data_IF_519153769582
#
_entry.id   IF_519153769582
#
_cell.length_a   1.000
_cell.length_b   1.000
_cell.length_c   1.000
_cell.angle_alpha   90.00
_cell.angle_beta   90.00
_cell.angle_gamma   90.00
#
_symmetry.space_group_name_H-M   'P 1'
#
loop_
_entity.id
_entity.type
_entity.pdbx_description
1 polymer ?
#
# COMPACT_ATOMS: atom_id res chain seq x y z
N UNK A 1 -6.80 10.62 -7.38
CA UNK A 1 -8.00 11.30 -6.98
C UNK A 1 -8.37 12.62 -6.40
N UNK A 2 -7.57 12.36 -4.87
CA UNK A 2 -7.67 13.68 -4.47
C UNK A 2 -6.66 14.85 -4.62
N UNK A 3 -5.66 14.77 -5.09
CA UNK A 3 -4.34 15.87 -5.56
C UNK A 3 -4.84 15.96 -7.11
N UNK A 4 -5.39 15.20 -7.69
CA UNK A 4 -5.63 15.66 -9.48
C UNK A 4 -6.97 16.59 -9.04
N UNK A 5 -8.03 16.20 -8.43
CA UNK A 5 -9.17 16.81 -7.89
C UNK A 5 -8.68 18.28 -7.39
N UNK A 6 -7.61 18.49 -6.16
CA UNK A 6 -7.27 20.00 -6.23
C UNK A 6 -6.76 20.63 -7.24
N UNK A 7 -5.66 20.25 -8.08
CA UNK A 7 -4.52 20.58 -9.11
C UNK A 7 -5.73 20.91 -10.20
N UNK A 8 -7.05 20.44 -10.63
CA UNK A 8 -8.03 20.35 -11.42
C UNK A 8 -8.11 21.95 -11.04
N UNK A 9 -8.63 22.13 -9.80
CA UNK A 9 -9.80 23.29 -9.51
C UNK A 9 -8.86 24.35 -8.68
N UNK A 10 -8.11 24.18 -8.48
CA UNK A 10 -7.01 24.98 -7.97
C UNK A 10 -5.78 24.62 -7.77
N UNK A 11 -4.85 24.60 -8.85
CA UNK A 11 -3.48 24.52 -8.71
C UNK A 11 -2.29 25.09 -8.38
N UNK A 12 -2.92 26.55 -8.08
CA UNK A 12 -1.57 27.32 -7.61
C UNK A 12 -1.54 27.90 -5.90
N UNK A 13 -3.19 27.21 -5.71
CA UNK A 13 -3.45 28.24 -3.93
C UNK A 13 -3.08 27.31 -3.00
N UNK A 14 -2.21 25.85 -3.16
CA UNK A 14 -1.43 25.55 -1.63
C UNK A 14 0.15 24.90 -2.02
N UNK A 15 0.87 24.90 -1.07
CA UNK A 15 1.87 23.82 -0.91
C UNK A 15 1.56 22.47 -0.69
N UNK A 16 1.83 21.79 -1.46
CA UNK A 16 1.21 20.45 -1.28
C UNK A 16 2.48 19.66 -0.58
N UNK A 17 2.47 18.74 0.53
CA UNK A 17 2.88 17.89 0.86
C UNK A 17 2.64 16.32 1.56
N UNK A 18 3.36 15.49 0.64
CA UNK A 18 2.35 14.12 1.42
C UNK A 18 3.16 13.18 1.45
N UNK A 19 2.94 12.20 2.36
CA UNK A 19 3.94 11.30 3.20
C UNK A 19 2.59 10.22 2.99
N UNK A 20 3.80 8.95 2.50
CA UNK A 20 3.61 7.49 2.87
C UNK A 20 4.68 6.40 3.10
N UNK A 21 4.34 5.43 3.65
CA UNK A 21 4.55 4.77 4.52
C UNK A 21 5.42 3.42 3.63
N UNK A 22 4.89 3.34 2.45
CA UNK A 22 5.41 2.26 1.82
C UNK A 22 6.55 3.40 0.63
N UNK A 23 7.36 2.05 0.01
CA UNK A 23 8.84 3.12 -0.47
C UNK A 23 8.10 3.08 -2.19
N UNK A 24 7.00 3.87 -2.53
CA UNK A 24 6.19 3.76 -3.75
C UNK A 24 5.70 4.65 -3.85
N UNK A 25 5.05 5.43 -5.03
CA UNK A 25 4.27 6.51 -5.43
C UNK A 25 3.00 5.63 -5.30
N UNK A 26 1.76 6.28 -5.27
CA UNK A 26 0.51 5.97 -5.71
C UNK A 26 0.15 4.92 -6.81
N UNK A 27 -0.62 3.48 -6.00
CA UNK A 27 -0.89 3.15 -7.20
C UNK A 27 -2.05 2.11 -7.07
N UNK A 28 -2.52 1.25 -8.08
CA UNK A 28 -4.14 0.91 -8.13
C UNK A 28 -3.53 -0.43 -7.35
N UNK A 29 -3.86 -0.50 -5.94
CA UNK A 29 -4.10 -1.99 -5.20
C UNK A 29 -5.01 -2.56 -5.54
N UNK A 30 -6.05 -2.43 -6.26
CA UNK A 30 -7.13 -3.39 -7.02
C UNK A 30 -6.39 -4.25 -7.74
N UNK A 31 -5.62 -3.71 -8.32
CA UNK A 31 -4.63 -4.66 -9.74
C UNK A 31 -3.34 -5.53 -9.16
N UNK A 32 -3.44 -5.60 -7.80
CA UNK A 32 -2.51 -6.49 -6.81
C UNK A 32 -2.81 -8.20 -7.08
N UNK A 33 -4.08 -8.18 -7.40
CA UNK A 33 -4.71 -9.61 -7.45
C UNK A 33 -4.26 -10.07 -8.91
N UNK A 34 -4.07 -8.97 -9.96
CA UNK A 34 -3.76 -9.77 -11.44
C UNK A 34 -1.97 -9.69 -11.37
N UNK A 35 -1.40 -8.71 -10.28
CA UNK A 35 0.00 -8.90 -10.07
C UNK A 35 0.49 -10.51 -9.47
N UNK A 36 -0.65 -10.49 -8.73
CA UNK A 36 -0.22 -12.31 -7.77
C UNK A 36 -0.71 -13.09 -8.75
N UNK A 37 -1.68 -13.17 -9.80
CA UNK A 37 -2.17 -14.14 -10.72
C UNK A 37 -0.67 -13.83 -11.85
N UNK A 38 0.16 -13.14 -11.83
CA UNK A 38 1.04 -12.69 -13.21
C UNK A 38 0.29 -12.40 -14.37
N UNK A 39 -0.42 -11.74 -14.68
CA UNK A 39 -1.06 -10.65 -15.74
C UNK A 39 -0.49 -9.58 -15.32
N UNK A 40 -0.68 -9.09 -14.86
CA UNK A 40 0.51 -7.30 -14.88
C UNK A 40 1.74 -7.52 -13.76
N UNK A 41 2.59 -6.49 -13.90
CA UNK A 41 3.77 -6.23 -13.53
C UNK A 41 3.22 -5.15 -12.50
N UNK A 42 4.33 -5.41 -11.39
CA UNK A 42 4.28 -3.98 -9.95
C UNK A 42 4.38 -2.63 -11.07
N UNK A 43 5.03 -2.03 -11.82
CA UNK A 43 5.14 -1.09 -12.56
C UNK A 43 3.63 -0.29 -13.40
N UNK A 44 3.39 -1.66 -14.21
CA UNK A 44 1.79 -1.23 -14.87
C UNK A 44 0.94 -0.95 -13.66
N UNK A 45 0.88 -0.82 -12.77
CA UNK A 45 -0.11 -0.45 -11.22
C UNK A 45 -0.02 0.48 -10.60
N UNK A 46 1.38 1.45 -10.93
CA UNK A 46 1.66 2.71 -10.59
C UNK A 46 0.57 3.66 -11.44
N UNK A 47 0.07 4.30 -10.29
CA UNK A 47 -0.89 5.29 -11.27
C UNK A 47 -0.50 7.05 -11.71
N UNK A 48 0.52 7.16 -10.52
CA UNK A 48 1.45 8.60 -11.09
C UNK A 48 3.11 8.04 -11.03
N UNK A 49 3.75 8.22 -11.87
CA UNK A 49 4.95 8.24 -11.32
C UNK A 49 5.47 9.39 -10.72
N UNK A 50 7.02 9.27 -10.52
CA UNK A 50 7.21 10.46 -9.48
C UNK A 50 7.89 11.83 -10.49
N UNK A 51 7.96 12.00 -11.51
CA UNK A 51 7.90 12.94 -12.33
C UNK A 51 6.87 13.57 -12.50
N UNK A 52 5.01 13.16 -12.44
CA UNK A 52 4.26 13.47 -11.76
C UNK A 52 4.38 14.52 -10.61
N UNK A 53 4.89 14.36 -9.61
CA UNK A 53 4.56 14.86 -8.17
C UNK A 53 5.69 16.11 -8.59
N UNK A 54 6.97 15.78 -9.39
CA UNK A 54 7.50 17.05 -9.62
C UNK A 54 7.42 18.14 -10.60
N UNK A 55 6.70 17.41 -11.89
CA UNK A 55 6.09 18.56 -12.45
C UNK A 55 5.29 19.51 -12.12
N UNK A 56 4.25 18.88 -11.05
CA UNK A 56 3.12 19.50 -10.26
C UNK A 56 3.67 20.13 -8.99
N UNK A 57 4.38 20.11 -8.87
CA UNK A 57 5.64 21.09 -7.63
C UNK A 57 5.03 20.22 -6.38
N UNK A 58 4.62 19.28 -6.07
CA UNK A 58 3.96 18.09 -4.78
C UNK A 58 5.28 17.33 -4.46
N UNK A 59 5.80 17.75 -3.03
CA UNK A 59 6.44 17.20 -2.22
C UNK A 59 6.30 15.98 -1.45
N UNK A 60 6.60 14.62 -2.58
CA UNK A 60 6.37 13.34 -1.96
C UNK A 60 7.54 12.46 -0.95
N UNK A 61 6.81 12.16 0.33
CA UNK A 61 7.68 11.82 1.03
C UNK A 61 7.44 10.18 1.05
N UNK A 62 7.66 9.16 0.07
CA UNK A 62 7.78 7.72 0.46
C UNK A 62 9.04 7.53 1.28
N UNK A 63 8.16 6.41 1.71
CA UNK A 63 8.93 5.52 3.08
C UNK A 63 9.36 6.44 4.42
N UNK A 64 8.07 7.31 4.33
CA UNK A 64 8.09 8.09 5.85
C UNK A 64 7.17 8.23 6.43
N UNK A 65 7.23 7.62 7.43
CA UNK A 65 5.73 7.63 8.00
C UNK A 65 5.53 8.39 9.20
N UNK A 66 4.26 8.95 9.23
CA UNK A 66 3.47 10.16 10.06
C UNK A 66 3.72 9.40 11.44
N UNK A 67 4.59 9.54 12.53
CA UNK A 67 4.35 9.43 13.32
C UNK A 67 3.39 9.73 14.62
N UNK A 68 3.44 10.93 14.73
CA UNK A 68 2.22 11.94 15.76
C UNK A 68 1.78 13.27 14.90
N UNK A 69 0.29 13.79 15.26
CA UNK A 69 0.11 15.09 14.91
C UNK A 69 -0.42 15.88 16.04
N UNK A 70 0.44 17.08 16.08
CA UNK A 70 0.26 17.84 17.00
C UNK A 70 -1.08 18.52 16.45
N UNK A 71 -2.24 18.74 17.00
CA UNK A 71 -3.36 19.84 16.30
C UNK A 71 -3.25 21.24 17.01
N UNK A 72 -3.18 21.20 18.00
CA UNK A 72 -2.60 22.60 18.78
C UNK A 72 -1.21 23.59 18.26
N UNK A 73 -0.41 22.84 17.74
CA UNK A 73 0.67 23.57 17.10
C UNK A 73 0.60 23.81 15.89
N UNK A 74 -0.06 22.93 15.28
CA UNK A 74 -0.34 22.29 13.64
C UNK A 74 0.77 21.66 12.71
N UNK A 75 0.86 20.67 13.67
CA UNK A 75 2.54 19.93 13.40
C UNK A 75 2.35 18.54 13.33
N UNK A 76 2.96 18.45 12.02
CA UNK A 76 3.56 16.48 12.01
C UNK A 76 4.68 16.12 12.21
N UNK A 77 4.88 15.28 13.04
CA UNK A 77 6.19 14.63 13.36
C UNK A 77 6.45 12.85 12.61
N UNK A 78 7.34 12.76 11.88
CA UNK A 78 7.39 11.47 10.95
C UNK A 78 8.46 10.38 12.32
N UNK A 79 8.70 9.79 11.31
CA UNK A 79 9.37 8.76 12.13
C UNK A 79 11.19 8.89 11.90
N UNK A 80 10.92 9.92 10.71
CA UNK A 80 12.13 10.07 10.79
C UNK A 80 13.06 11.45 11.08
N UNK A 81 11.95 11.48 12.26
CA UNK A 81 11.82 12.72 13.27
C UNK A 81 11.74 14.01 11.93
N UNK A 82 11.15 14.19 11.04
CA UNK A 82 11.15 15.13 9.97
C UNK A 82 9.75 16.05 10.96
N UNK A 83 10.14 17.45 10.79
CA UNK A 83 8.72 18.30 11.53
C UNK A 83 8.43 19.03 10.46
N UNK A 84 6.94 19.49 10.45
CA UNK A 84 6.48 20.01 9.25
C UNK A 84 5.02 20.33 10.13
N UNK A 85 5.06 21.78 9.45
CA UNK A 85 4.09 23.25 9.85
C UNK A 85 2.80 22.75 8.80
N UNK A 86 1.51 22.91 9.04
CA UNK A 86 0.70 22.75 8.07
C UNK A 86 -0.65 23.66 8.87
N UNK A 87 -1.48 24.29 7.56
CA UNK A 87 -2.27 25.41 7.32
C UNK A 87 -3.51 24.08 7.16
N UNK A 88 -3.74 23.48 6.89
CA UNK A 88 -4.72 22.16 6.07
C UNK A 88 -4.21 20.85 6.43
N UNK A 89 -4.80 19.44 7.33
CA UNK A 89 -4.32 18.20 7.02
C UNK A 89 -5.59 17.24 6.61
N UNK A 90 -5.53 16.43 5.43
CA UNK A 90 -5.73 15.72 5.29
C UNK A 90 -5.56 14.24 5.88
N UNK A 91 -5.96 13.14 6.88
CA UNK A 91 -5.96 12.35 6.92
C UNK A 91 -6.01 10.69 5.55
N UNK A 92 -5.18 9.98 4.99
CA UNK A 92 -5.78 9.44 3.79
C UNK A 92 -4.97 8.09 4.30
N UNK A 93 -4.39 7.73 5.37
CA UNK A 93 -4.24 6.52 5.68
C UNK A 93 -4.40 4.82 5.16
N UNK A 94 -5.89 5.45 4.65
CA UNK A 94 -6.47 4.10 4.08
C UNK A 94 -6.88 3.06 5.28
N UNK A 95 -6.28 1.95 5.44
CA UNK A 95 -6.76 0.30 6.35
C UNK A 95 -5.59 -0.39 6.05
N UNK A 96 -5.83 -1.26 7.04
CA UNK A 96 -4.73 -2.53 7.63
C UNK A 96 -5.21 -3.62 7.09
N UNK A 97 -4.56 -4.98 6.93
CA UNK A 97 -5.00 -5.96 7.10
C UNK A 97 -5.24 -6.63 8.40
N UNK A 98 -6.16 -7.25 8.59
CA UNK A 98 -6.69 -7.79 9.72
C UNK A 98 -6.21 -9.04 9.82
N UNK A 99 -5.05 -9.54 10.95
CA UNK A 99 -4.43 -10.64 11.03
C UNK A 99 -5.05 -10.88 11.97
N UNK A 100 -5.53 -12.29 11.96
CA UNK A 100 -6.13 -13.27 13.38
C UNK A 100 -5.19 -13.20 14.46
N UNK A 101 -5.84 -12.71 15.85
CA UNK A 101 -4.97 -12.62 16.84
C UNK A 101 -5.30 -14.45 17.65
N UNK A 102 -4.32 -15.32 16.49
CA UNK A 102 -4.02 -16.75 17.27
C UNK A 102 -3.06 -16.87 17.44
N UNK A 103 -2.98 -18.52 18.16
CA UNK A 103 -1.16 -18.86 18.39
C UNK A 103 -0.56 -18.83 16.98
N UNK A 104 0.09 -18.73 16.80
CA UNK A 104 1.12 -19.04 15.38
C UNK A 104 1.10 -18.20 14.53
N UNK A 105 -0.02 -16.40 14.51
CA UNK A 105 0.00 -15.67 13.57
C UNK A 105 1.31 -14.74 13.49
N UNK A 106 2.43 -14.68 14.59
CA UNK A 106 3.24 -13.69 14.20
C UNK A 106 4.77 -15.20 13.58
N UNK A 107 4.06 -16.51 13.41
CA UNK A 107 5.49 -17.42 12.46
C UNK A 107 5.61 -16.85 10.95
N UNK A 108 6.88 -16.98 10.73
CA UNK A 108 7.36 -16.88 8.84
C UNK A 108 6.35 -17.80 8.31
N UNK A 109 5.89 -16.68 7.20
CA UNK A 109 4.60 -17.43 6.09
C UNK A 109 3.38 -16.86 6.49
N UNK A 110 3.17 -15.98 7.63
CA UNK A 110 2.14 -15.56 7.77
C UNK A 110 1.91 -14.01 7.32
N UNK A 111 1.17 -13.88 6.07
CA UNK A 111 1.08 -12.49 5.69
C UNK A 111 -0.44 -11.90 5.46
N UNK A 112 -0.41 -10.47 5.79
CA UNK A 112 -1.55 -10.14 4.94
C UNK A 112 -1.51 -9.78 3.45
N UNK A 113 -2.59 -9.64 2.40
CA UNK A 113 -2.87 -9.22 1.35
C UNK A 113 -3.02 -7.95 1.20
N UNK A 114 -2.40 -7.03 1.29
CA UNK A 114 -2.80 -5.50 1.45
C UNK A 114 -1.59 -4.83 0.37
N UNK A 115 -0.26 -4.70 0.31
CA UNK A 115 0.67 -3.98 -0.11
C UNK A 115 1.35 -4.26 -1.41
N UNK A 116 2.13 -3.99 -2.32
CA UNK A 116 3.66 -4.36 -3.28
C UNK A 116 4.17 -5.50 -2.35
N UNK A 117 4.33 -5.03 -1.17
CA UNK A 117 5.36 -6.18 -0.26
C UNK A 117 4.77 -7.41 -0.17
N UNK A 118 3.51 -7.39 0.75
CA UNK A 118 2.63 -8.64 0.72
C UNK A 118 2.65 -9.35 -0.31
N UNK A 119 2.74 -8.45 -1.71
CA UNK A 119 2.31 -9.58 -2.56
C UNK A 119 3.56 -10.35 -3.25
N UNK A 120 4.45 -9.49 -3.29
CA UNK A 120 6.13 -10.08 -3.71
C UNK A 120 6.41 -11.27 -2.52
N UNK A 121 5.76 -10.84 -1.28
CA UNK A 121 5.94 -11.94 -0.52
C UNK A 121 5.55 -13.37 -0.70
N UNK A 122 4.20 -13.38 -0.92
CA UNK A 122 3.69 -14.04 -1.41
C UNK A 122 4.34 -14.90 -2.99
N UNK A 123 4.39 -14.21 -3.71
CA UNK A 123 5.39 -14.42 -4.87
C UNK A 123 6.80 -14.97 -4.94
N UNK A 124 6.99 -14.77 -4.11
CA UNK A 124 8.57 -15.51 -3.51
C UNK A 124 8.53 -16.77 -2.83
N UNK A 125 7.63 -16.62 -1.84
CA UNK A 125 7.31 -18.03 -1.24
C UNK A 125 6.64 -18.97 -1.93
N UNK A 126 5.65 -18.39 -3.16
CA UNK A 126 5.57 -19.50 -3.88
C UNK A 126 6.67 -20.25 -4.96
N UNK A 127 7.27 -19.78 -4.94
CA UNK A 127 8.87 -20.37 -5.43
C UNK A 127 9.36 -21.60 -5.03
N UNK A 128 9.24 -21.29 -3.99
CA UNK A 128 10.07 -22.93 -2.52
C UNK A 128 9.14 -23.58 -1.94
N UNK A 129 7.79 -23.15 -1.89
CA UNK A 129 6.81 -23.95 -0.95
C UNK A 129 5.61 -24.21 -2.06
N UNK A 130 5.04 -25.03 -1.81
CA UNK A 130 4.27 -25.84 -2.50
C UNK A 130 2.76 -25.82 -1.99
N UNK A 131 2.11 -24.99 -0.63
CA UNK A 131 1.55 -25.39 -0.20
C UNK A 131 0.96 -24.10 0.61
N UNK A 132 -0.62 -23.45 0.46
CA UNK A 132 -0.85 -22.78 1.06
C UNK A 132 -2.52 -22.61 1.69
N UNK A 133 -2.39 -22.01 2.94
CA UNK A 133 -3.86 -21.67 3.18
C UNK A 133 -4.33 -20.18 3.43
N UNK A 134 -5.52 -20.06 2.70
CA UNK A 134 -6.32 -18.83 2.57
C UNK A 134 -7.07 -18.56 3.54
N UNK A 135 -7.08 -18.24 4.71
CA UNK A 135 -8.08 -17.52 5.57
C UNK A 135 -9.06 -16.81 5.50
N UNK A 136 -10.35 -16.51 5.27
CA UNK A 136 -11.02 -15.52 4.53
C UNK A 136 -12.08 -15.82 3.53
N UNK A 137 -12.67 -16.33 3.21
CA UNK A 137 -13.81 -16.75 1.67
C UNK A 137 -14.28 -15.70 1.11
N UNK A 138 -13.61 -14.06 1.36
CA UNK A 138 -14.00 -12.90 0.79
C UNK A 138 -13.74 -12.91 -0.53
N UNK A 139 -13.87 -11.76 -1.30
CA UNK A 139 -13.72 -11.49 -2.81
C UNK A 139 -11.84 -11.57 -3.10
N UNK A 140 -11.15 -10.76 -1.74
CA UNK A 140 -10.14 -10.62 -1.75
C UNK A 140 -9.23 -12.03 -1.49
N UNK A 141 -9.97 -12.77 -0.68
CA UNK A 141 -9.29 -14.16 -0.09
C UNK A 141 -9.26 -15.28 -1.09
N UNK A 142 -10.10 -15.46 -2.31
CA UNK A 142 -10.57 -15.99 -3.15
C UNK A 142 -9.54 -15.44 -4.29
N UNK A 143 -9.78 -13.95 -4.80
CA UNK A 143 -8.44 -13.67 -5.62
C UNK A 143 -7.27 -14.09 -5.65
N UNK A 144 -6.80 -13.78 -3.91
CA UNK A 144 -5.53 -14.50 -3.77
C UNK A 144 -5.91 -15.88 -3.61
N UNK A 145 -6.34 -16.83 -3.53
CA UNK A 145 -6.32 -18.39 -3.80
C UNK A 145 -6.00 -18.47 -5.22
N UNK A 146 -6.58 -18.02 -5.94
CA UNK A 146 -6.78 -17.96 -7.24
C UNK A 146 -4.96 -17.77 -8.00
N UNK A 147 -4.61 -16.38 -7.26
CA UNK A 147 -3.19 -16.33 -7.51
C UNK A 147 -2.27 -16.91 -7.33
N UNK A 148 -2.03 -17.60 -6.09
CA UNK A 148 -1.53 -18.74 -5.91
C UNK A 148 -2.15 -20.08 -6.37
N UNK A 149 -2.99 -20.30 -6.51
CA UNK A 149 -2.70 -21.57 -7.60
C UNK A 149 -2.69 -21.19 -9.18
N UNK A 150 -2.36 -20.03 -9.65
CA UNK A 150 -1.74 -19.57 -10.67
C UNK A 150 -0.16 -19.84 -10.67
N UNK A 151 0.34 -19.53 -9.88
CA UNK A 151 1.91 -19.65 -9.64
C UNK A 151 2.18 -20.87 -9.02
N UNK A 152 1.60 -21.93 -9.34
CA UNK A 152 1.76 -23.27 -8.79
C UNK A 152 1.91 -23.81 -7.46
N UNK A 153 0.68 -23.57 -6.47
CA UNK A 153 0.51 -23.76 -5.20
C UNK A 153 -0.86 -24.63 -5.02
N UNK A 154 -0.28 -25.81 -4.22
CA UNK A 154 -1.86 -26.26 -3.71
C UNK A 154 -2.67 -25.22 -2.30
N UNK A 155 -3.54 -24.73 -2.52
CA UNK A 155 -4.67 -23.97 -2.26
C UNK A 155 -5.57 -24.25 -1.25
N UNK A 156 -5.88 -24.30 -0.03
CA UNK A 156 -6.93 -24.70 0.79
C UNK A 156 -7.58 -23.11 1.19
N UNK A 157 -9.05 -23.17 0.84
CA UNK A 157 -9.44 -21.85 1.64
C UNK A 157 -10.04 -22.35 2.88
N UNK A 158 -10.21 -21.34 3.99
CA UNK A 158 -10.61 -21.54 5.21
C UNK A 158 -11.70 -20.35 5.57
#
# INVERSE_FOLDING_TARGET
>A
RCMEEILKHDSDSYEITIFGDEPHPNYNRIMLSHVLQGKTNMQDIIMNEYSWYEENEITLYTDERVQSINREEKIIITEKKRTLTYDKLIIATGSSAFILPVEGSALSGVTGFRTIEDTQFMIDTAKEKKKAVVIGGGLLGLEAARGLIDLGMDVHVV
#
